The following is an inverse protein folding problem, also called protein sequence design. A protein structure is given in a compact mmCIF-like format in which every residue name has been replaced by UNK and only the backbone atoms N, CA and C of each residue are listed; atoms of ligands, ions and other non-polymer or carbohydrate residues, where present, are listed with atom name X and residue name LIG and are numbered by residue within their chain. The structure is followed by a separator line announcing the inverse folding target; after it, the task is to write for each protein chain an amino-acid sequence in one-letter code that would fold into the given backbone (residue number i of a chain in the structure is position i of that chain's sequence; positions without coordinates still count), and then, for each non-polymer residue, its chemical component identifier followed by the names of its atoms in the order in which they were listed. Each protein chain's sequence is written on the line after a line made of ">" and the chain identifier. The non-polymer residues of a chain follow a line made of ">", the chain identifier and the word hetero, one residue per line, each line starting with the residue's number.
data_IF_911965882888
#
_entry.id   IF_911965882888
#
_cell.length_a   1.000
_cell.length_b   1.000
_cell.length_c   1.000
_cell.angle_alpha   90.00
_cell.angle_beta   90.00
_cell.angle_gamma   90.00
#
_symmetry.space_group_name_H-M   'P 1'
#
loop_
_entity.id
_entity.type
_entity.pdbx_description
1 polymer ?
#
# COMPACT_ATOMS: atom_id res chain seq x y z
N UNK A 1 -26.82 11.45 -18.03
CA UNK A 1 -27.37 11.15 -16.53
C UNK A 1 -26.65 10.11 -16.07
N UNK A 2 -25.84 9.86 -15.83
CA UNK A 2 -25.46 8.19 -15.41
C UNK A 2 -26.46 7.61 -14.28
N UNK A 3 -26.82 6.58 -14.07
CA UNK A 3 -27.45 5.19 -14.22
C UNK A 3 -26.35 4.98 -12.48
N UNK A 4 -25.32 5.29 -12.60
CA UNK A 4 -24.23 5.04 -11.30
C UNK A 4 -24.06 6.21 -10.23
N UNK A 5 -24.46 6.10 -9.03
CA UNK A 5 -24.04 6.58 -8.06
C UNK A 5 -23.24 5.87 -7.09
N UNK A 6 -22.39 6.72 -6.48
CA UNK A 6 -21.53 6.26 -5.19
C UNK A 6 -21.53 6.62 -4.42
N UNK A 7 -22.20 5.87 -3.28
CA UNK A 7 -22.19 6.30 -1.92
C UNK A 7 -20.95 6.74 -0.99
N UNK A 8 -20.80 8.01 -0.54
CA UNK A 8 -19.73 8.25 0.28
C UNK A 8 -19.40 7.38 1.25
N UNK A 9 -17.82 7.19 1.57
CA UNK A 9 -17.82 6.15 3.37
C UNK A 9 -17.70 7.10 3.95
N UNK A 10 -17.92 6.37 5.41
CA UNK A 10 -18.01 7.69 6.85
C UNK A 10 -16.68 8.26 6.71
N UNK A 11 -16.43 9.35 6.96
CA UNK A 11 -14.93 10.43 7.07
C UNK A 11 -14.82 10.69 8.69
N UNK A 12 -15.74 10.56 9.38
CA UNK A 12 -16.44 11.95 10.57
C UNK A 12 -16.30 11.03 11.79
N UNK A 13 -16.84 10.25 12.08
CA UNK A 13 -16.81 8.62 13.00
C UNK A 13 -17.19 7.69 12.82
N UNK A 14 -16.26 6.76 12.77
CA UNK A 14 -16.26 5.15 13.25
C UNK A 14 -15.21 4.93 11.75
N UNK A 15 -15.11 3.76 11.46
CA UNK A 15 -14.37 2.92 10.44
C UNK A 15 -14.28 3.69 9.01
N UNK A 16 -13.40 4.20 8.37
CA UNK A 16 -13.24 5.35 8.10
C UNK A 16 -13.74 5.09 6.18
N UNK A 17 -13.84 3.46 6.25
CA UNK A 17 -14.32 3.00 4.71
C UNK A 17 -15.38 2.46 4.46
N UNK A 18 -16.42 2.46 5.51
CA UNK A 18 -17.59 1.69 5.04
C UNK A 18 -18.39 2.47 4.95
N UNK A 19 -19.54 2.13 3.85
CA UNK A 19 -20.49 3.04 3.41
C UNK A 19 -21.10 3.90 4.30
N UNK A 20 -21.48 5.21 4.26
CA UNK A 20 -22.30 5.99 5.01
C UNK A 20 -23.24 6.12 4.74
N UNK A 21 -24.10 5.31 5.75
CA UNK A 21 -25.78 4.95 5.96
C UNK A 21 -26.69 6.23 5.38
N UNK A 22 -26.55 7.59 6.33
CA UNK A 22 -26.94 8.37 6.17
C UNK A 22 -27.14 9.38 5.02
N UNK A 23 -25.85 9.28 3.81
CA UNK A 23 -25.49 9.42 2.87
C UNK A 23 -26.15 8.89 1.84
N UNK A 24 -26.16 7.16 2.12
CA UNK A 24 -26.97 6.31 1.01
C UNK A 24 -28.49 6.84 1.10
N UNK A 25 -29.28 7.28 2.58
CA UNK A 25 -30.78 7.47 2.95
C UNK A 25 -31.04 8.58 1.88
N UNK A 26 -30.10 9.45 1.65
CA UNK A 26 -30.36 10.59 1.05
C UNK A 26 -30.20 10.57 -0.05
N UNK A 27 -29.39 9.69 -1.02
CA UNK A 27 -29.48 9.55 -2.15
C UNK A 27 -30.66 9.06 -2.76
N UNK A 28 -30.83 7.63 -1.91
CA UNK A 28 -32.39 7.02 -2.22
C UNK A 28 -33.57 8.46 -2.24
N UNK A 29 -33.37 9.17 -1.30
CA UNK A 29 -34.36 10.50 -1.36
C UNK A 29 -34.88 11.26 -2.89
N UNK A 30 -33.66 11.50 -3.01
CA UNK A 30 -32.97 12.69 -4.07
C UNK A 30 -33.25 11.67 -5.24
N UNK A 31 -33.35 10.77 -5.57
CA UNK A 31 -33.57 9.89 -6.48
C UNK A 31 -35.25 9.84 -6.78
N UNK A 32 -35.64 9.65 -5.64
CA UNK A 32 -36.84 9.44 -6.05
C UNK A 32 -38.14 11.06 -5.70
N UNK A 33 -37.22 12.49 -5.30
CA UNK A 33 -37.89 13.02 -5.54
C UNK A 33 -37.54 13.55 -6.98
N UNK A 34 -36.35 12.78 -7.52
CA UNK A 34 -35.95 13.30 -9.15
C UNK A 34 -36.88 12.73 -9.93
N UNK A 35 -37.95 11.17 -9.70
CA UNK A 35 -38.73 10.54 -10.67
C UNK A 35 -37.65 9.72 -10.94
N UNK A 36 -36.81 9.47 -10.21
CA UNK A 36 -36.08 8.52 -10.79
C UNK A 36 -36.14 6.91 -9.50
N UNK A 37 -35.41 6.05 -10.06
CA UNK A 37 -35.93 4.65 -9.51
C UNK A 37 -34.79 3.66 -8.92
N UNK A 38 -34.64 4.14 -7.56
CA UNK A 38 -33.33 3.49 -6.74
C UNK A 38 -33.49 1.32 -6.81
N UNK A 39 -32.67 1.09 -8.11
CA UNK A 39 -32.63 -0.70 -8.18
C UNK A 39 -31.96 -1.53 -7.38
N UNK A 40 -30.11 -1.13 -7.48
CA UNK A 40 -29.67 -1.93 -6.54
C UNK A 40 -28.41 -1.32 -5.95
N UNK A 41 -28.19 -1.75 -4.78
CA UNK A 41 -27.15 -1.38 -3.99
C UNK A 41 -26.21 -2.44 -3.75
N UNK A 42 -25.10 -2.21 -4.35
CA UNK A 42 -23.90 -3.24 -4.04
C UNK A 42 -22.99 -2.60 -2.40
N UNK A 43 -23.15 -3.32 -2.02
CA UNK A 43 -22.60 -3.53 -0.23
C UNK A 43 -21.28 -4.77 -0.13
N UNK A 44 -20.17 -4.19 0.35
CA UNK A 44 -19.35 -4.67 0.46
C UNK A 44 -18.68 -5.74 1.85
N UNK A 45 -18.73 -6.86 1.91
CA UNK A 45 -18.50 -7.54 2.54
C UNK A 45 -16.94 -7.85 2.71
N UNK A 46 -16.13 -6.88 3.20
CA UNK A 46 -14.90 -7.49 2.99
C UNK A 46 -14.42 -6.27 1.51
N UNK A 47 -14.00 -5.10 1.92
CA UNK A 47 -13.57 -4.13 0.53
C UNK A 47 -12.11 -4.85 -0.22
N UNK A 48 -11.70 -5.32 -1.34
CA UNK A 48 -11.02 -5.40 -1.98
C UNK A 48 -9.56 -5.04 -1.25
N UNK A 49 -9.43 -3.64 -1.08
CA UNK A 49 -8.40 -3.01 -0.62
C UNK A 49 -8.21 -3.19 0.69
N UNK A 50 -8.91 -3.19 1.70
CA UNK A 50 -8.60 -3.27 2.76
C UNK A 50 -9.84 -3.89 4.30
N UNK A 51 -10.94 -4.92 3.12
CA UNK A 51 -11.39 -5.98 3.97
C UNK A 51 -12.72 -4.90 4.88
N UNK A 52 -12.60 -3.91 4.55
CA UNK A 52 -13.86 -3.30 5.56
C UNK A 52 -15.36 -3.96 4.54
N UNK A 53 -16.03 -3.83 5.92
CA UNK A 53 -17.51 -4.50 5.60
C UNK A 53 -18.63 -3.76 6.13
N UNK A 54 -19.64 -3.68 5.09
CA UNK A 54 -20.14 -2.46 5.78
C UNK A 54 -21.63 -2.94 6.36
N UNK A 55 -22.37 -2.14 6.70
CA UNK A 55 -23.16 -2.39 8.09
C UNK A 55 -24.66 -3.39 7.37
N UNK A 56 -24.89 -4.38 7.15
CA UNK A 56 -25.83 -4.62 6.37
C UNK A 56 -26.78 -4.94 7.12
N UNK A 57 -27.24 -4.89 8.58
CA UNK A 57 -28.63 -5.03 9.17
C UNK A 57 -29.02 -3.77 8.78
N UNK A 58 -28.55 -2.37 8.72
CA UNK A 58 -29.20 -1.47 8.16
C UNK A 58 -29.34 -1.18 6.80
N UNK A 59 -28.37 -1.46 5.79
CA UNK A 59 -28.29 -1.70 4.60
C UNK A 59 -29.88 -2.20 4.02
N UNK A 60 -29.84 -3.64 4.95
CA UNK A 60 -31.18 -4.55 4.08
C UNK A 60 -32.15 -3.90 5.03
N UNK A 61 -32.70 -3.18 5.58
CA UNK A 61 -33.39 -2.55 6.52
C UNK A 61 -33.90 -1.27 5.41
N UNK A 62 -32.85 -0.56 4.63
CA UNK A 62 -33.18 0.45 3.74
C UNK A 62 -33.70 -0.44 2.73
N UNK A 63 -33.12 -1.06 2.02
CA UNK A 63 -33.04 -1.43 0.69
C UNK A 63 -34.41 -2.15 0.53
N UNK A 64 -35.25 -2.76 1.94
CA UNK A 64 -36.19 -3.86 2.44
C UNK A 64 -37.71 -2.47 2.13
N UNK A 65 -37.27 -1.26 2.71
CA UNK A 65 -38.31 -0.26 2.74
C UNK A 65 -38.62 0.39 1.34
N UNK A 66 -37.22 0.59 0.72
CA UNK A 66 -37.44 1.19 -1.00
C UNK A 66 -37.60 0.18 -1.92
N UNK A 67 -37.59 -0.53 -1.83
CA UNK A 67 -37.71 -2.03 -2.92
C UNK A 67 -36.11 -2.37 -3.59
N UNK A 68 -35.11 -2.19 -3.65
CA UNK A 68 -33.86 -1.89 -3.35
C UNK A 68 -33.21 -3.02 -3.62
N UNK A 69 -32.90 -3.75 -4.99
CA UNK A 69 -31.80 -5.15 -4.33
C UNK A 69 -30.46 -4.79 -3.50
N UNK A 70 -30.20 -5.23 -2.94
CA UNK A 70 -28.83 -5.62 -2.05
C UNK A 70 -28.43 -6.91 -2.38
N UNK A 71 -27.09 -6.74 -3.38
CA UNK A 71 -26.09 -7.51 -3.59
C UNK A 71 -25.02 -7.21 -2.73
N UNK A 72 -24.13 -8.71 -2.11
CA UNK A 72 -23.16 -8.05 -1.48
C UNK A 72 -21.75 -9.32 -1.99
N UNK A 73 -20.72 -8.72 -1.89
CA UNK A 73 -19.63 -9.18 -2.47
C UNK A 73 -18.45 -8.75 -1.81
N UNK A 74 -17.20 -9.93 -1.30
CA UNK A 74 -16.22 -9.18 -1.03
C UNK A 74 -15.61 -10.45 -0.14
N UNK A 75 -14.30 -10.52 0.23
CA UNK A 75 -13.62 -11.81 0.79
C UNK A 75 -13.71 -12.30 2.10
N UNK A 76 -14.14 -11.26 3.02
CA UNK A 76 -14.83 -11.61 4.59
C UNK A 76 -16.34 -12.52 4.45
N UNK A 77 -16.92 -12.81 3.11
CA UNK A 77 -17.62 -14.03 2.88
C UNK A 77 -17.47 -15.33 2.76
N UNK A 78 -16.50 -15.46 2.70
CA UNK A 78 -15.27 -16.64 3.15
C UNK A 78 -15.74 -17.34 4.44
N UNK A 79 -15.81 -16.22 5.81
CA UNK A 79 -16.25 -16.23 6.44
C UNK A 79 -17.81 -17.29 6.92
N UNK A 80 -18.31 -16.62 6.59
CA UNK A 80 -19.80 -17.80 6.10
C UNK A 80 -19.84 -18.98 6.47
N UNK A 81 -18.56 -19.84 6.16
CA UNK A 81 -18.24 -21.31 6.30
C UNK A 81 -17.86 -21.68 7.48
N UNK A 82 -17.70 -21.03 8.50
CA UNK A 82 -17.32 -21.08 9.75
C UNK A 82 -18.56 -21.29 10.71
N UNK A 83 -18.37 -22.28 11.82
CA UNK A 83 -19.25 -22.83 12.65
C UNK A 83 -19.54 -22.03 13.46
N UNK A 84 -18.73 -20.86 13.73
CA UNK A 84 -19.36 -19.19 14.53
C UNK A 84 -18.96 -18.42 13.62
N UNK A 85 -20.38 -17.87 13.02
CA UNK A 85 -20.03 -16.39 12.22
C UNK A 85 -20.04 -15.56 13.25
N UNK A 86 -19.16 -14.21 12.36
CA UNK A 86 -19.53 -12.75 12.62
C UNK A 86 -21.10 -12.39 12.80
N UNK A 87 -21.39 -11.54 13.75
CA UNK A 87 -23.03 -11.15 13.65
C UNK A 87 -22.96 -10.05 12.74
N UNK A 88 -21.64 -9.16 12.48
CA UNK A 88 -21.72 -8.24 11.27
C UNK A 88 -21.97 -9.29 10.25
N UNK A 89 -21.59 -10.42 10.06
CA UNK A 89 -21.72 -10.90 8.79
C UNK A 89 -22.67 -11.79 8.51
N UNK A 90 -23.21 -12.62 9.59
CA UNK A 90 -24.65 -12.97 9.70
C UNK A 90 -25.84 -12.31 8.93
N UNK A 91 -25.91 -11.38 9.11
CA UNK A 91 -26.36 -10.34 8.26
C UNK A 91 -26.33 -10.13 6.98
N UNK A 92 -25.32 -10.31 6.34
CA UNK A 92 -25.27 -10.76 4.74
C UNK A 92 -25.81 -11.79 4.39
N UNK A 93 -26.21 -12.67 5.34
CA UNK A 93 -27.50 -14.06 4.76
C UNK A 93 -28.48 -13.14 4.17
N UNK A 94 -29.38 -11.97 4.74
CA UNK A 94 -30.38 -11.49 4.76
C UNK A 94 -29.93 -10.70 2.88
N UNK A 95 -28.81 -10.37 2.50
CA UNK A 95 -29.42 -9.84 1.30
C UNK A 95 -29.64 -10.82 0.33
N UNK A 96 -29.92 -10.04 -0.82
CA UNK A 96 -30.77 -10.51 -2.14
C UNK A 96 -29.92 -11.51 -2.77
N UNK A 97 -29.02 -10.74 -2.93
CA UNK A 97 -27.54 -11.98 -4.05
C UNK A 97 -26.44 -12.01 -3.41
N UNK A 98 -25.46 -12.57 -3.51
CA UNK A 98 -24.06 -11.92 -3.43
C UNK A 98 -23.19 -12.92 -4.20
N UNK A 99 -21.75 -12.55 -4.34
CA UNK A 99 -20.63 -12.80 -5.23
C UNK A 99 -19.71 -13.56 -4.41
N UNK A 100 -19.28 -15.30 -4.51
CA UNK A 100 -17.99 -15.76 -3.43
C UNK A 100 -17.61 -16.03 -4.51
N UNK A 101 -16.10 -15.80 -4.12
CA UNK A 101 -14.79 -16.29 -4.69
C UNK A 101 -13.88 -17.22 -4.39
N UNK A 102 -14.90 -18.67 -4.52
CA UNK A 102 -13.47 -19.69 -3.62
C UNK A 102 -12.43 -19.89 -4.05
N UNK A 103 -12.24 -19.46 -5.74
CA UNK A 103 -10.90 -19.40 -6.26
C UNK A 103 -10.00 -18.50 -5.03
N UNK A 104 -10.40 -17.87 -4.70
CA UNK A 104 -9.65 -16.62 -4.09
C UNK A 104 -9.19 -17.35 -2.40
N UNK A 105 -10.53 -17.45 -2.12
CA UNK A 105 -10.34 -18.55 -0.64
C UNK A 105 -9.27 -19.50 -0.14
N UNK A 106 -9.42 -20.70 -1.38
CA UNK A 106 -9.04 -22.13 -1.14
C UNK A 106 -7.62 -21.79 -2.04
N UNK A 107 -7.26 -20.34 -3.08
CA UNK A 107 -6.12 -20.31 -3.70
C UNK A 107 -6.11 -21.33 -5.34
N UNK A 108 -7.33 -21.54 -6.03
CA UNK A 108 -7.97 -22.46 -7.40
C UNK A 108 -7.94 -21.42 -8.19
N UNK A 109 -6.81 -20.54 -9.08
CA UNK A 109 -7.01 -19.92 -9.93
C UNK A 109 -7.86 -20.18 -11.32
N UNK A 110 -8.15 -21.46 -11.33
CA UNK A 110 -9.01 -21.68 -12.63
C UNK A 110 -10.39 -21.94 -12.36
N UNK A 111 -10.81 -21.56 -11.19
CA UNK A 111 -12.53 -21.71 -10.43
C UNK A 111 -13.23 -20.11 -10.68
N UNK A 112 -14.35 -19.99 -11.33
CA UNK A 112 -14.83 -19.13 -11.61
C UNK A 112 -15.53 -18.89 -9.87
N UNK A 113 -16.09 -17.31 -10.20
CA UNK A 113 -16.86 -16.76 -9.19
C UNK A 113 -18.14 -17.12 -8.95
N UNK A 114 -19.09 -17.59 -8.32
CA UNK A 114 -20.31 -17.81 -7.60
C UNK A 114 -21.17 -17.08 -7.15
N UNK A 115 -21.96 -16.46 -8.04
CA UNK A 115 -22.96 -15.34 -7.58
C UNK A 115 -23.99 -16.75 -7.11
N UNK A 116 -24.49 -16.32 -5.77
CA UNK A 116 -26.13 -16.76 -4.99
C UNK A 116 -26.78 -15.77 -4.77
N UNK A 117 -28.55 -15.96 -5.53
CA UNK A 117 -29.47 -15.28 -5.07
C UNK A 117 -30.67 -15.63 -5.03
N UNK A 118 -31.50 -15.21 -3.78
CA UNK A 118 -33.03 -15.68 -3.78
C UNK A 118 -33.62 -15.70 -4.53
N UNK A 119 -34.06 -16.51 -5.37
CA UNK A 119 -35.61 -16.38 -6.25
C UNK A 119 -36.68 -17.55 -5.66
N UNK A 120 -37.89 -16.64 -6.00
CA UNK A 120 -39.00 -17.33 -5.64
C UNK A 120 -39.89 -18.47 -7.24
N UNK A 121 -39.32 -17.58 -8.25
CA UNK A 121 -40.06 -18.46 -8.97
C UNK A 121 -38.57 -18.20 -11.01
N UNK A 122 -37.95 -19.48 -10.99
CA UNK A 122 -37.16 -19.93 -12.16
C UNK A 122 -36.99 -19.58 -13.00
N UNK A 123 -38.46 -19.10 -13.56
CA UNK A 123 -38.96 -18.07 -14.77
C UNK A 123 -38.06 -17.28 -14.86
N UNK A 124 -38.29 -16.10 -13.94
CA UNK A 124 -37.61 -14.75 -13.82
C UNK A 124 -35.85 -14.73 -14.27
N UNK A 125 -35.33 -15.80 -13.21
CA UNK A 125 -33.71 -15.91 -13.41
C UNK A 125 -33.78 -16.46 -15.07
N UNK A 126 -34.59 -17.27 -15.64
CA UNK A 126 -34.49 -17.75 -16.93
C UNK A 126 -34.43 -16.06 -17.96
N UNK A 127 -35.60 -15.44 -17.82
CA UNK A 127 -36.17 -14.35 -18.46
C UNK A 127 -35.06 -13.29 -18.26
N UNK A 128 -34.17 -12.72 -16.52
CA UNK A 128 -33.34 -12.59 -16.98
C UNK A 128 -31.75 -12.62 -17.93
N UNK A 129 -32.34 -14.03 -18.31
CA UNK A 129 -30.93 -14.59 -18.65
C UNK A 129 -29.20 -15.26 -17.98
N UNK A 130 -29.89 -15.26 -16.76
CA UNK A 130 -29.29 -15.80 -16.20
C UNK A 130 -28.66 -17.54 -16.19
N UNK A 131 -29.62 -18.22 -16.99
CA UNK A 131 -29.65 -19.65 -16.93
C UNK A 131 -29.30 -19.24 -18.73
N UNK A 132 -28.21 -20.13 -19.22
CA UNK A 132 -27.53 -20.25 -20.16
C UNK A 132 -27.61 -21.74 -20.38
N UNK A 133 -28.29 -22.58 -21.38
CA UNK A 133 -28.60 -23.77 -22.08
C UNK A 133 -26.91 -23.89 -22.52
N UNK A 134 -26.40 -23.30 -23.21
CA UNK A 134 -24.83 -23.45 -23.98
C UNK A 134 -24.22 -24.14 -23.37
N UNK A 135 -23.40 -25.33 -23.99
CA UNK A 135 -22.91 -26.62 -23.33
C UNK A 135 -21.63 -26.44 -22.71
N UNK A 136 -21.12 -25.36 -22.95
CA UNK A 136 -19.52 -24.38 -22.60
C UNK A 136 -19.74 -24.02 -21.38
N UNK A 137 -21.27 -22.97 -21.33
CA UNK A 137 -21.66 -22.93 -20.02
C UNK A 137 -21.82 -23.27 -18.34
N UNK A 138 -22.50 -24.63 -18.92
CA UNK A 138 -22.70 -25.81 -18.40
C UNK A 138 -21.50 -26.43 -17.65
N UNK A 139 -20.41 -26.48 -18.50
CA UNK A 139 -19.26 -27.00 -18.09
C UNK A 139 -18.68 -25.58 -17.19
N UNK A 140 -18.70 -24.95 -17.01
CA UNK A 140 -17.66 -24.11 -16.17
C UNK A 140 -18.14 -24.13 -14.97
N UNK A 141 -18.71 -24.76 -13.81
CA UNK A 141 -18.29 -25.04 -12.43
C UNK A 141 -17.76 -26.54 -12.74
N UNK A 142 -17.10 -27.03 -13.18
CA UNK A 142 -16.72 -28.26 -13.53
C UNK A 142 -15.04 -28.33 -12.58
N UNK A 143 -14.35 -27.08 -12.73
CA UNK A 143 -13.04 -26.97 -11.37
C UNK A 143 -13.61 -26.76 -10.47
N UNK A 144 -14.47 -26.05 -10.21
CA UNK A 144 -14.77 -25.76 -8.82
C UNK A 144 -15.23 -27.01 -8.29
N UNK A 145 -16.53 -27.98 -9.00
CA UNK A 145 -16.93 -28.83 -8.59
C UNK A 145 -15.84 -30.18 -8.35
N UNK A 146 -14.90 -30.41 -9.10
CA UNK A 146 -13.43 -30.89 -9.03
C UNK A 146 -12.41 -30.20 -7.35
N UNK A 147 -13.04 -29.02 -7.58
CA UNK A 147 -11.80 -28.77 -6.17
C UNK A 147 -12.72 -29.38 -4.82
N UNK A 148 -13.80 -28.85 -4.80
CA UNK A 148 -14.93 -29.35 -3.71
C UNK A 148 -15.03 -30.22 -3.15
N UNK A 149 -15.23 -31.44 -4.33
CA UNK A 149 -14.47 -33.38 -4.38
C UNK A 149 -13.51 -33.19 -3.54
N UNK A 150 -12.18 -32.89 -4.23
CA UNK A 150 -11.27 -33.00 -3.53
C UNK A 150 -10.43 -32.58 -2.38
N UNK A 151 -11.18 -31.55 -1.76
CA UNK A 151 -10.70 -30.94 -0.82
C UNK A 151 -11.55 -31.40 0.15
N UNK A 152 -12.77 -31.48 0.37
CA UNK A 152 -13.79 -31.92 1.31
C UNK A 152 -14.31 -30.69 1.99
N UNK A 153 -15.26 -31.07 2.81
CA UNK A 153 -15.93 -29.75 3.19
C UNK A 153 -14.75 -29.42 4.65
N UNK A 154 -14.24 -30.33 5.37
CA UNK A 154 -13.62 -29.75 6.76
C UNK A 154 -12.14 -29.44 6.31
N UNK A 155 -11.53 -29.80 4.98
CA UNK A 155 -10.35 -28.97 4.55
C UNK A 155 -10.85 -27.17 4.07
N UNK A 156 -11.62 -27.71 3.49
CA UNK A 156 -12.03 -25.51 3.30
C UNK A 156 -12.62 -25.01 4.83
N UNK A 157 -13.16 -25.92 5.90
CA UNK A 157 -13.17 -24.82 6.72
C UNK A 157 -11.86 -25.13 7.51
N UNK A 158 -11.10 -25.88 7.95
CA UNK A 158 -9.94 -25.74 8.00
C UNK A 158 -8.81 -24.63 7.40
N UNK A 159 -8.52 -24.74 6.17
CA UNK A 159 -8.03 -23.28 5.11
C UNK A 159 -8.58 -21.80 5.93
N UNK A 160 -10.08 -21.68 5.59
CA UNK A 160 -10.27 -20.36 6.12
C UNK A 160 -10.27 -19.99 7.68
N UNK A 161 -10.13 -21.15 8.65
CA UNK A 161 -9.83 -20.84 9.81
C UNK A 161 -8.99 -20.46 10.25
N UNK A 162 -7.68 -20.94 9.39
CA UNK A 162 -6.54 -21.30 9.29
C UNK A 162 -6.07 -19.68 9.26
N UNK A 163 -6.65 -19.14 8.05
CA UNK A 163 -6.30 -17.67 7.06
C UNK A 163 -6.84 -16.64 8.67
N UNK A 164 -8.24 -16.89 9.06
CA UNK A 164 -8.59 -16.26 9.83
C UNK A 164 -7.64 -15.72 11.22
N UNK A 165 -7.38 -17.14 11.46
CA UNK A 165 -6.25 -17.25 12.64
C UNK A 165 -5.21 -16.54 12.59
N UNK A 166 -4.55 -16.91 11.43
CA UNK A 166 -3.05 -16.22 10.97
C UNK A 166 -3.50 -14.64 10.78
N UNK A 167 -4.25 -14.10 10.63
CA UNK A 167 -5.04 -12.45 10.79
C UNK A 167 -5.26 -12.20 11.95
N UNK A 168 -5.90 -12.47 13.12
CA UNK A 168 -6.38 -12.52 14.24
C UNK A 168 -4.64 -12.21 14.74
N UNK A 169 -3.67 -13.70 14.82
CA UNK A 169 -2.39 -13.87 15.52
C UNK A 169 -1.42 -12.24 14.91
N UNK A 170 -1.73 -12.17 13.72
CA UNK A 170 -0.67 -10.74 12.95
C UNK A 170 -1.34 -9.54 13.37
N UNK A 171 -2.57 -9.19 13.88
CA UNK A 171 -3.40 -8.22 14.41
C UNK A 171 -2.74 -7.55 15.74
N UNK A 172 -2.70 -8.76 16.64
CA UNK A 172 -2.68 -9.27 18.08
C UNK A 172 -1.12 -8.43 17.81
N UNK A 173 -0.40 -9.01 17.55
CA UNK A 173 1.04 -8.40 17.72
C UNK A 173 1.27 -6.94 16.73
N UNK A 174 0.71 -6.97 15.88
CA UNK A 174 0.74 -4.98 15.39
C UNK A 174 0.43 -4.13 16.63
N UNK A 175 -0.61 -4.59 17.14
CA UNK A 175 -1.29 -3.76 18.31
C UNK A 175 -0.19 -3.49 19.41
N UNK A 176 1.06 -4.61 19.60
CA UNK A 176 1.66 -4.04 20.59
C UNK A 176 3.45 -3.66 20.20
N UNK A 177 3.56 -3.45 18.78
CA UNK A 177 3.98 -2.52 18.09
C UNK A 177 3.86 -1.08 18.14
N UNK A 178 5.30 -0.32 18.83
CA UNK A 178 4.95 1.18 18.54
C UNK A 178 4.83 1.73 17.01
N UNK A 179 4.41 2.87 17.04
CA UNK A 179 4.33 3.24 15.72
C UNK A 179 3.77 2.62 14.45
N UNK A 180 2.41 1.77 14.41
CA UNK A 180 1.91 0.91 14.01
C UNK A 180 0.24 1.64 13.49
N UNK A 181 -0.15 1.51 12.85
CA UNK A 181 -1.46 2.45 12.37
C UNK A 181 -2.08 0.75 11.83
N UNK A 182 -3.50 0.46 12.32
CA UNK A 182 -3.71 -0.68 11.59
C UNK A 182 -5.15 0.42 11.19
N UNK A 183 -5.56 -0.16 9.60
CA UNK A 183 -6.48 1.03 8.94
C UNK A 183 -7.84 0.10 9.60
N UNK A 184 -7.92 -1.30 9.51
CA UNK A 184 -8.84 -2.21 9.95
C UNK A 184 -9.31 -2.07 11.67
N UNK A 185 -9.79 -1.44 12.03
CA UNK A 185 -10.52 -1.51 13.88
C UNK A 185 -11.24 -2.37 14.47
N UNK A 186 -12.05 -2.94 13.90
CA UNK A 186 -13.34 -3.21 14.32
C UNK A 186 -13.96 -4.38 13.62
N UNK A 187 -13.55 -5.60 13.16
CA UNK A 187 -13.76 -6.60 12.65
C UNK A 187 -13.34 -7.77 13.12
N UNK A 188 -13.81 -8.57 14.49
CA UNK A 188 -13.41 -9.45 14.76
C UNK A 188 -13.35 -10.89 13.71
N UNK A 189 -12.51 -11.44 13.69
CA UNK A 189 -12.37 -12.49 11.91
C UNK A 189 -12.17 -12.18 10.90
N UNK A 190 -11.97 -10.31 10.29
CA UNK A 190 -12.15 -10.26 9.59
C UNK A 190 -10.14 -11.18 8.39
N UNK A 191 -10.14 -11.57 7.41
CA UNK A 191 -9.22 -12.54 6.89
C UNK A 191 -8.09 -11.60 6.37
N UNK A 192 -8.28 -10.32 6.50
CA UNK A 192 -7.41 -9.31 5.90
C UNK A 192 -6.90 -8.41 6.93
N UNK A 193 -5.59 -8.01 6.76
CA UNK A 193 -4.97 -6.84 7.57
C UNK A 193 -4.51 -6.06 6.81
N UNK A 194 -4.46 -4.95 7.01
CA UNK A 194 -4.12 -3.58 6.72
C UNK A 194 -3.22 -2.60 7.78
N UNK A 195 -2.02 -2.62 7.43
CA UNK A 195 -1.44 -1.32 8.20
C UNK A 195 -0.06 -0.86 7.67
N UNK A 196 -0.21 0.12 8.15
CA UNK A 196 1.30 1.16 7.93
C UNK A 196 1.92 1.42 9.08
N UNK A 197 3.38 1.96 9.32
CA UNK A 197 4.02 2.62 10.27
C UNK A 197 4.12 4.34 9.96
N UNK A 198 3.86 4.86 10.84
CA UNK A 198 3.53 6.07 11.14
C UNK A 198 4.86 6.41 11.83
N UNK A 199 5.57 7.76 11.03
CA UNK A 199 6.90 7.76 11.31
C UNK A 199 6.64 9.29 11.74
N UNK A 200 5.36 10.22 11.98
CA UNK A 200 5.40 11.62 12.66
C UNK A 200 5.58 11.74 13.94
N UNK A 201 6.40 12.49 14.40
CA UNK A 201 6.24 12.80 15.58
C UNK A 201 4.73 13.55 15.95
N UNK A 202 4.74 13.15 17.27
CA UNK A 202 2.71 13.75 17.59
C UNK A 202 3.21 15.16 18.28
N UNK A 203 2.22 15.90 17.38
CA UNK A 203 2.06 17.45 17.46
C UNK A 203 2.87 18.14 18.36
N UNK A 204 3.96 18.45 17.44
CA UNK A 204 4.47 20.40 17.96
C UNK A 204 3.07 21.18 18.46
N UNK A 205 2.66 21.35 19.33
CA UNK A 205 1.91 22.53 19.97
C UNK A 205 2.23 23.95 18.81
N UNK A 206 1.38 24.31 17.97
CA UNK A 206 1.80 25.85 17.82
C UNK A 206 2.08 26.03 16.35
N UNK A 207 2.31 25.63 15.37
CA UNK A 207 2.16 25.80 13.77
C UNK A 207 0.84 26.56 13.14
N UNK A 208 1.37 28.17 12.57
CA UNK A 208 0.12 28.97 12.02
C UNK A 208 -0.95 27.92 11.33
N UNK A 209 -1.96 27.89 10.42
CA UNK A 209 -3.01 27.90 9.67
C UNK A 209 -3.15 27.68 8.30
N UNK A 210 -1.80 28.72 8.21
CA UNK A 210 -2.02 29.01 6.27
C UNK A 210 -0.88 28.45 5.39
N UNK A 211 0.17 27.30 5.08
CA UNK A 211 0.79 26.79 4.47
C UNK A 211 0.51 25.26 5.10
N UNK A 212 -0.48 24.63 5.17
CA UNK A 212 -0.83 23.13 5.85
C UNK A 212 -0.74 22.36 5.01
N UNK A 213 -1.36 22.56 3.49
CA UNK A 213 -2.10 21.45 3.00
C UNK A 213 -0.79 20.67 1.70
N UNK A 214 0.28 21.69 1.54
CA UNK A 214 1.05 21.51 0.79
C UNK A 214 2.38 20.43 1.25
N UNK A 215 2.72 21.08 2.60
CA UNK A 215 3.35 20.36 3.65
C UNK A 215 2.88 18.64 4.08
N UNK A 216 1.77 18.74 4.55
CA UNK A 216 0.94 17.37 4.64
C UNK A 216 1.20 16.58 3.33
N UNK A 217 0.90 17.09 2.40
CA UNK A 217 0.83 15.80 0.82
C UNK A 217 1.65 15.23 0.90
N UNK A 218 3.38 16.13 1.35
CA UNK A 218 4.50 16.39 0.84
C UNK A 218 5.06 15.21 2.39
N UNK A 219 4.94 15.05 3.55
CA UNK A 219 5.08 14.30 4.53
C UNK A 219 4.49 12.90 4.01
N UNK A 220 3.28 12.80 3.68
CA UNK A 220 2.11 11.91 3.26
C UNK A 220 3.23 10.93 2.17
N UNK A 221 3.25 11.73 0.68
CA UNK A 221 4.15 10.69 -0.09
C UNK A 221 5.48 10.19 0.62
N UNK A 222 6.30 10.99 1.10
CA UNK A 222 7.64 10.63 1.99
C UNK A 222 6.98 9.53 2.64
N UNK A 223 6.61 9.44 3.34
CA UNK A 223 5.82 8.04 4.47
C UNK A 223 5.66 6.86 3.70
N UNK A 224 4.89 7.44 2.67
CA UNK A 224 4.48 5.90 1.32
C UNK A 224 5.74 5.91 1.05
N UNK A 225 6.88 6.14 0.37
CA UNK A 225 8.05 5.92 0.33
C UNK A 225 8.71 5.03 1.12
N UNK A 226 9.03 5.28 2.62
CA UNK A 226 9.54 4.41 3.45
C UNK A 226 8.39 2.94 3.55
N UNK A 227 6.88 3.33 3.76
CA UNK A 227 6.45 1.85 3.79
C UNK A 227 6.34 1.31 2.66
N UNK A 228 6.77 1.69 1.60
CA UNK A 228 7.29 1.13 -0.10
C UNK A 228 8.44 0.19 0.41
N UNK A 229 9.46 0.90 0.93
CA UNK A 229 10.72 0.60 1.14
C UNK A 229 10.45 -0.85 2.15
N UNK A 230 10.29 -0.87 3.43
CA UNK A 230 9.66 -1.60 4.51
C UNK A 230 9.01 -2.98 3.47
N UNK A 231 8.11 -2.43 2.58
CA UNK A 231 7.09 -3.76 2.36
C UNK A 231 7.83 -4.26 1.56
N UNK A 232 9.02 -3.96 0.42
CA UNK A 232 9.94 -4.84 -0.54
C UNK A 232 10.42 -5.66 0.49
N UNK A 233 11.04 -5.28 1.68
CA UNK A 233 12.22 -5.37 2.63
C UNK A 233 11.43 -6.82 3.42
N UNK A 234 10.36 -6.39 3.62
CA UNK A 234 9.50 -7.58 4.52
C UNK A 234 8.93 -8.69 3.26
N UNK A 235 8.99 -8.48 2.40
CA UNK A 235 8.52 -9.90 0.88
C UNK A 235 9.54 -10.30 1.17
N UNK A 236 11.18 -9.66 0.93
CA UNK A 236 12.15 -10.62 0.67
C UNK A 236 12.45 -11.20 2.45
N UNK A 237 12.44 -10.61 3.48
CA UNK A 237 12.74 -11.66 4.56
C UNK A 237 11.94 -12.85 4.86
N UNK A 238 10.43 -12.53 4.64
CA UNK A 238 9.05 -13.31 4.65
C UNK A 238 8.51 -13.36 3.45
N UNK A 239 8.92 -14.41 2.25
CA UNK A 239 8.50 -14.43 1.07
C UNK A 239 7.04 -14.83 0.88
N UNK A 240 7.00 -15.81 2.05
CA UNK A 240 5.20 -17.05 2.20
C UNK A 240 4.69 -16.11 3.18
N UNK A 241 4.52 -14.70 3.86
CA UNK A 241 3.62 -13.88 4.20
C UNK A 241 3.68 -13.36 2.91
N UNK A 242 3.62 -13.16 1.65
CA UNK A 242 2.69 -12.72 0.29
C UNK A 242 2.33 -11.12 0.66
N UNK A 243 2.89 -10.66 1.51
CA UNK A 243 2.60 -9.43 1.78
C UNK A 243 2.13 -8.29 0.21
N UNK A 244 1.62 -7.45 0.70
CA UNK A 244 1.13 -6.48 -0.50
C UNK A 244 0.94 -5.13 -0.46
N UNK A 245 1.19 -4.13 -0.86
CA UNK A 245 1.39 -3.07 -0.78
C UNK A 245 -0.29 -2.91 -1.24
N UNK A 246 -1.11 -1.71 -0.80
CA UNK A 246 -2.31 -1.23 -1.05
C UNK A 246 -2.74 0.82 -0.82
N UNK A 247 -3.16 0.91 -1.85
CA UNK A 247 -3.35 2.49 -1.62
C UNK A 247 -4.79 2.77 -1.04
N UNK A 248 -4.83 3.77 0.04
CA UNK A 248 -5.86 4.12 0.95
C UNK A 248 -5.87 5.17 0.83
N UNK A 249 -7.35 5.97 0.13
CA UNK A 249 -7.94 7.47 -0.10
C UNK A 249 -7.38 8.14 1.02
N UNK A 250 -7.49 7.32 2.70
CA UNK A 250 -7.54 8.72 3.63
C UNK A 250 -6.21 8.23 4.27
N UNK A 251 -5.42 7.29 3.73
CA UNK A 251 -4.39 6.89 4.26
C UNK A 251 -3.22 6.64 4.26
N UNK A 252 -3.06 6.93 2.60
CA UNK A 252 -2.05 6.50 1.90
C UNK A 252 -1.48 4.69 1.63
N UNK A 253 -0.25 5.18 1.46
CA UNK A 253 0.17 3.79 1.05
C UNK A 253 -0.13 3.38 2.34
N UNK A 254 -0.23 1.68 2.38
CA UNK A 254 -0.68 0.55 3.40
C UNK A 254 -0.12 -0.79 3.12
N UNK A 255 0.54 -1.65 4.31
CA UNK A 255 0.58 -3.19 3.78
C UNK A 255 -0.76 -3.89 4.03
N UNK A 256 -0.63 -4.95 3.18
CA UNK A 256 -1.47 -5.54 3.20
C UNK A 256 -1.59 -7.22 3.04
N UNK A 257 -1.71 -7.84 4.38
CA UNK A 257 -1.60 -8.82 4.62
C UNK A 257 -3.11 -9.89 4.31
N UNK A 258 -2.97 -10.98 3.45
CA UNK A 258 -4.54 -11.50 3.39
C UNK A 258 -4.11 -12.72 2.98
N UNK A 259 -4.12 -13.71 3.99
CA UNK A 259 -4.00 -15.26 4.09
C UNK A 259 -4.86 -16.01 3.29
N UNK A 260 -5.97 -15.84 3.23
CA UNK A 260 -6.67 -16.04 2.54
C UNK A 260 -5.76 -16.67 0.72
N UNK A 261 -5.74 -15.56 0.13
CA UNK A 261 -4.71 -16.05 -0.86
C UNK A 261 -3.19 -16.92 -1.14
N UNK A 262 -2.84 -16.16 0.69
CA UNK A 262 -1.41 -17.00 0.44
C UNK A 262 -1.37 -18.16 1.41
N UNK A 263 -2.17 -18.56 2.29
CA UNK A 263 -1.97 -19.74 3.24
C UNK A 263 -2.25 -21.12 2.00
N UNK A 264 -3.17 -20.62 0.97
CA UNK A 264 -3.18 -21.88 0.36
C UNK A 264 -1.82 -21.97 -1.01
N UNK A 265 -1.23 -20.61 -1.54
CA UNK A 265 -0.44 -20.60 -2.62
C UNK A 265 0.71 -20.65 -2.58
N UNK A 266 1.13 -20.38 -1.19
CA UNK A 266 2.63 -19.71 -0.31
C UNK A 266 2.67 -20.99 0.96
N UNK A 267 1.66 -21.48 1.91
CA UNK A 267 2.12 -22.68 2.49
C UNK A 267 2.13 -21.68 3.78
N UNK A 268 1.31 -20.14 3.84
CA UNK A 268 1.31 -19.25 4.99
C UNK A 268 0.82 -20.04 6.46
N UNK A 269 2.23 -20.38 7.14
CA UNK A 269 1.91 -20.06 8.91
C UNK A 269 1.99 -19.75 9.79
N UNK A 270 1.77 -20.02 10.65
CA UNK A 270 2.00 -19.14 12.33
C UNK A 270 3.43 -18.57 12.30
N UNK A 271 4.59 -19.05 11.91
CA UNK A 271 5.65 -19.53 11.61
C UNK A 271 6.27 -18.18 10.67
N UNK A 272 5.31 -18.36 10.07
CA UNK A 272 5.31 -17.02 8.84
C UNK A 272 5.32 -15.68 9.73
N UNK A 273 3.78 -15.34 9.97
CA UNK A 273 3.73 -14.08 10.96
C UNK A 273 4.51 -13.87 12.23
N UNK A 274 5.02 -15.01 12.72
CA UNK A 274 5.94 -14.27 13.28
C UNK A 274 7.09 -13.80 13.18
N UNK A 275 8.07 -14.74 12.32
CA UNK A 275 8.94 -14.14 11.43
C UNK A 275 8.57 -12.47 10.72
N UNK A 276 7.64 -12.54 10.37
CA UNK A 276 7.36 -10.97 9.60
C UNK A 276 7.04 -10.02 10.75
N UNK A 277 6.49 -10.24 12.38
CA UNK A 277 6.79 -9.38 12.81
C UNK A 277 8.17 -9.29 13.72
N UNK A 278 8.88 -10.28 13.81
CA UNK A 278 10.36 -10.16 14.04
C UNK A 278 11.18 -9.45 13.15
N UNK A 279 10.96 -9.22 12.07
CA UNK A 279 11.63 -8.32 10.49
C UNK A 279 10.55 -7.27 10.43
N UNK A 280 9.45 -6.89 11.24
CA UNK A 280 8.75 -5.53 11.55
C UNK A 280 9.87 -4.87 12.41
N UNK A 281 10.08 -5.80 13.84
CA UNK A 281 10.93 -5.15 14.74
C UNK A 281 11.98 -4.69 14.40
N UNK A 282 12.84 -5.57 13.27
CA UNK A 282 14.47 -5.17 13.19
C UNK A 282 14.74 -3.96 12.16
N UNK A 283 13.15 -4.03 11.64
CA UNK A 283 13.45 -2.76 10.05
C UNK A 283 12.75 -1.53 10.64
N UNK A 284 11.81 -1.15 11.56
CA UNK A 284 10.99 -0.04 12.04
C UNK A 284 12.13 0.45 12.49
N UNK A 285 12.98 0.19 13.58
CA UNK A 285 14.45 1.53 14.09
C UNK A 285 15.02 2.28 13.28
N UNK A 286 15.20 1.09 12.00
CA UNK A 286 16.65 1.68 10.94
C UNK A 286 15.18 3.29 10.14
N UNK A 287 14.00 2.46 10.14
CA UNK A 287 13.37 3.37 9.23
C UNK A 287 13.15 4.67 10.29
N UNK A 288 12.73 4.74 11.47
CA UNK A 288 12.50 5.56 12.54
C UNK A 288 13.87 6.84 12.59
N UNK A 289 14.84 6.35 12.64
CA UNK A 289 16.02 6.62 12.76
C UNK A 289 16.76 7.33 11.10
N UNK A 290 16.44 6.60 10.20
CA UNK A 290 16.40 7.47 8.81
C UNK A 290 15.52 8.87 8.42
N UNK A 291 14.38 8.44 8.83
CA UNK A 291 13.89 9.39 8.93
C UNK A 291 13.90 10.61 10.28
N UNK A 292 14.10 10.99 11.28
CA UNK A 292 14.68 11.68 12.12
C UNK A 292 16.44 12.65 11.44
N UNK A 293 16.61 11.74 11.52
CA UNK A 293 18.34 12.04 10.48
C UNK A 293 18.04 13.04 9.26
N UNK A 294 16.93 13.33 8.37
CA UNK A 294 16.48 13.97 7.37
C UNK A 294 16.67 15.52 7.59
N UNK A 295 16.07 15.96 8.97
CA UNK A 295 16.23 17.20 9.24
C UNK A 295 17.44 17.75 9.51
N UNK A 296 18.39 16.79 10.26
CA UNK A 296 19.96 16.92 10.20
C UNK A 296 20.45 16.97 9.24
N UNK A 297 20.24 16.25 8.29
CA UNK A 297 20.97 15.98 6.83
C UNK A 297 20.57 17.17 5.75
N UNK A 298 19.72 17.84 6.28
CA UNK A 298 18.78 19.41 5.41
C UNK A 298 19.58 19.68 5.60
N UNK A 299 19.90 20.37 7.37
CA UNK A 299 20.29 21.54 8.05
C UNK A 299 22.04 21.90 7.75
N UNK A 300 22.20 20.66 7.51
CA UNK A 300 24.29 20.39 7.48
C UNK A 300 24.09 20.69 5.99
N UNK A 301 23.63 20.22 5.02
CA UNK A 301 23.87 20.58 3.56
C UNK A 301 23.74 21.89 3.27
N UNK A 302 22.76 22.82 3.91
CA UNK A 302 22.29 23.94 3.45
C UNK A 302 23.46 24.94 3.63
N UNK A 303 24.45 24.10 5.27
CA UNK A 303 25.45 25.21 5.85
C UNK A 303 26.91 24.80 5.28
N UNK A 304 26.91 23.70 3.96
CA UNK A 304 27.96 23.12 3.37
C UNK A 304 28.32 23.24 2.36
N UNK A 305 28.57 24.59 1.42
CA UNK A 305 28.92 24.66 0.41
C UNK A 305 29.96 23.90 -0.10
N UNK A 306 29.96 23.72 -1.34
CA UNK A 306 29.44 23.66 -3.06
C UNK A 306 27.87 22.66 -2.77
N UNK A 307 27.59 22.03 -1.88
CA UNK A 307 26.46 21.37 -1.84
C UNK A 307 24.77 22.12 -1.56
N UNK A 308 24.34 21.39 -2.53
CA UNK A 308 22.53 21.68 -2.31
C UNK A 308 21.88 20.17 -2.26
N UNK A 309 21.19 20.94 -0.70
CA UNK A 309 20.04 19.69 -1.07
C UNK A 309 18.59 19.33 -1.55
N UNK A 310 18.68 18.61 -2.13
CA UNK A 310 17.07 18.65 -2.90
C UNK A 310 16.40 17.10 -1.95
N UNK A 311 15.01 17.67 -2.01
CA UNK A 311 14.04 17.17 -1.40
C UNK A 311 13.09 16.29 -2.15
N UNK A 312 13.71 14.97 -2.48
CA UNK A 312 13.10 14.08 -3.12
C UNK A 312 12.21 13.03 -2.34
N UNK A 313 11.18 13.62 -2.93
CA UNK A 313 9.91 12.70 -2.31
C UNK A 313 9.56 11.41 -2.02
N UNK A 314 10.18 10.73 -3.37
CA UNK A 314 9.68 8.90 -3.35
C UNK A 314 11.29 8.49 -3.01
N UNK A 315 11.79 8.98 -2.07
CA UNK A 315 12.98 8.58 -1.55
C UNK A 315 13.33 7.89 -0.10
N UNK A 316 12.95 6.67 0.15
CA UNK A 316 13.29 6.16 1.29
C UNK A 316 14.90 5.96 1.81
N UNK A 317 14.83 7.27 2.71
CA UNK A 317 16.52 7.25 3.45
C UNK A 317 16.51 8.60 3.99
N UNK A 318 17.88 8.92 4.12
CA UNK A 318 18.12 10.43 4.23
C UNK A 318 17.92 11.56 3.05
N UNK A 319 18.25 11.49 1.93
CA UNK A 319 17.70 11.90 1.29
C UNK A 319 18.59 12.65 -0.37
N UNK A 320 18.77 13.59 -0.94
CA UNK A 320 19.36 13.60 -1.96
C UNK A 320 20.30 14.84 -2.06
N UNK A 321 21.85 14.68 -2.24
CA UNK A 321 22.50 15.74 -2.59
C UNK A 321 23.10 16.02 -3.98
N UNK A 322 23.15 17.37 -3.69
CA UNK A 322 24.04 17.79 -5.67
C UNK A 322 24.85 18.35 -5.08
N UNK A 323 26.21 18.35 -5.59
CA UNK A 323 27.62 18.80 -5.79
C UNK A 323 27.17 19.86 -7.03
N UNK A 324 27.32 21.02 -6.41
CA UNK A 324 27.96 22.11 -7.65
C UNK A 324 28.87 22.56 -7.84
N UNK A 325 29.33 22.21 -8.78
CA UNK A 325 30.33 22.39 -9.98
C UNK A 325 30.86 24.31 -10.04
N UNK A 326 31.92 24.47 -9.30
CA UNK A 326 32.26 26.49 -10.03
C UNK A 326 32.67 26.44 -11.33
N UNK A 327 31.94 26.98 -11.85
CA UNK A 327 32.38 27.76 -13.08
C UNK A 327 32.30 27.41 -14.42
N UNK A 328 31.69 26.29 -14.88
CA UNK A 328 30.91 25.93 -16.56
C UNK A 328 29.46 26.25 -16.77
N UNK A 329 29.77 27.79 -17.73
CA UNK A 329 28.10 27.85 -18.25
C UNK A 329 28.82 26.48 -19.74
N UNK A 330 28.26 25.78 -19.38
CA UNK A 330 27.86 24.78 -20.80
C UNK A 330 26.20 24.64 -21.28
N UNK A 331 26.55 24.16 -22.80
CA UNK A 331 24.88 24.71 -23.26
C UNK A 331 24.51 23.45 -22.56
N UNK A 332 22.76 23.73 -22.10
CA UNK A 332 22.08 23.25 -21.13
C UNK A 332 22.04 21.24 -21.56
N UNK A 333 22.44 21.02 -22.49
CA UNK A 333 22.15 19.61 -23.16
C UNK A 333 23.66 18.83 -22.76
N UNK A 334 24.72 19.40 -22.53
CA UNK A 334 26.02 18.71 -22.52
C UNK A 334 26.03 18.90 -20.92
N UNK A 335 25.69 19.83 -20.09
CA UNK A 335 26.12 20.00 -18.65
C UNK A 335 25.43 18.93 -18.43
N UNK A 336 24.36 18.12 -18.37
CA UNK A 336 23.46 16.86 -18.02
C UNK A 336 24.23 15.79 -17.93
N UNK A 337 24.71 15.31 -19.14
CA UNK A 337 26.06 14.81 -19.42
C UNK A 337 27.64 14.42 -18.50
N UNK A 338 28.30 15.49 -18.59
CA UNK A 338 28.91 16.06 -17.56
C UNK A 338 28.60 15.99 -16.12
N UNK A 339 27.56 16.67 -15.57
CA UNK A 339 27.00 16.20 -14.29
C UNK A 339 26.78 14.46 -13.91
N UNK A 340 26.09 14.05 -15.08
CA UNK A 340 25.97 12.29 -14.66
C UNK A 340 27.75 11.98 -14.85
N UNK A 341 28.18 11.94 -15.47
CA UNK A 341 29.67 11.60 -15.38
C UNK A 341 30.79 11.73 -14.03
N UNK A 342 30.43 13.02 -13.92
CA UNK A 342 31.17 13.11 -12.68
C UNK A 342 30.65 12.83 -11.32
N UNK A 343 29.02 12.70 -11.31
CA UNK A 343 28.61 12.18 -9.79
C UNK A 343 28.54 10.71 -9.92
N UNK A 344 28.61 9.75 -11.28
CA UNK A 344 29.51 8.52 -11.35
C UNK A 344 30.79 8.70 -10.56
N UNK A 345 31.97 8.94 -11.27
CA UNK A 345 33.27 9.07 -10.62
C UNK A 345 33.06 9.77 -9.13
N UNK A 346 32.34 10.54 -8.16
CA UNK A 346 32.13 10.81 -7.27
C UNK A 346 31.43 9.95 -6.48
N UNK A 347 30.54 9.09 -6.54
CA UNK A 347 29.89 7.90 -6.27
C UNK A 347 30.52 6.50 -6.12
N UNK A 348 31.95 6.43 -7.03
CA UNK A 348 32.45 5.14 -7.26
C UNK A 348 33.44 5.84 -5.62
N UNK A 349 33.96 6.74 -5.74
CA UNK A 349 35.02 7.26 -4.76
C UNK A 349 34.40 7.25 -2.96
N UNK A 350 33.34 8.20 -3.36
CA UNK A 350 32.38 7.82 -1.87
C UNK A 350 32.09 6.20 -1.45
N UNK A 351 31.42 5.33 -2.10
CA UNK A 351 31.50 4.04 -2.01
C UNK A 351 32.76 3.27 -1.63
N UNK A 352 34.00 3.67 -1.65
CA UNK A 352 35.04 3.27 -1.62
C UNK A 352 35.74 4.30 0.14
N UNK A 353 34.97 4.99 0.21
CA UNK A 353 35.28 6.03 1.41
C UNK A 353 34.48 5.86 2.80
N UNK A 354 33.19 5.28 2.42
CA UNK A 354 31.96 5.44 2.98
C UNK A 354 31.27 3.77 2.95
N UNK A 355 32.07 2.80 2.91
CA UNK A 355 31.12 1.35 3.09
C UNK A 355 30.02 1.13 3.42
N UNK A 356 30.13 1.47 4.82
CA UNK A 356 28.58 1.91 5.59
C UNK A 356 27.35 2.44 5.32
N UNK A 357 27.70 3.45 4.36
CA UNK A 357 26.46 4.30 4.13
C UNK A 357 26.20 3.36 2.78
N UNK A 358 24.92 3.52 2.25
CA UNK A 358 24.39 2.78 1.60
C UNK A 358 24.07 4.19 0.66
N UNK A 359 24.83 4.78 -0.66
CA UNK A 359 25.27 5.72 -1.42
C UNK A 359 24.05 5.06 -2.85
N UNK A 360 23.64 6.21 -3.44
CA UNK A 360 23.45 5.49 -4.73
C UNK A 360 23.34 6.30 -5.74
N UNK A 361 23.87 6.58 -7.02
CA UNK A 361 23.89 7.65 -7.82
C UNK A 361 23.60 7.05 -9.05
N UNK A 362 22.93 8.11 -9.94
CA UNK A 362 22.56 8.06 -11.22
C UNK A 362 20.78 7.92 -10.98
N UNK A 363 20.09 7.71 -11.98
CA UNK A 363 18.44 7.75 -11.70
C UNK A 363 17.46 6.28 -11.31
N UNK A 364 17.19 6.69 -10.24
CA UNK A 364 15.94 5.54 -9.67
C UNK A 364 14.49 6.19 -10.71
N UNK A 365 13.66 5.32 -10.72
CA UNK A 365 12.51 5.83 -11.68
C UNK A 365 11.65 6.98 -10.93
N UNK A 366 11.54 8.31 -11.71
CA UNK A 366 10.71 9.44 -11.71
C UNK A 366 12.18 10.19 -10.97
N UNK A 367 13.32 10.01 -10.43
CA UNK A 367 14.74 10.95 -9.76
C UNK A 367 15.73 11.61 -10.46
N UNK A 368 15.99 12.78 -10.31
CA UNK A 368 17.18 13.49 -10.90
C UNK A 368 18.26 12.20 -10.72
N UNK A 369 18.97 12.68 -12.08
CA UNK A 369 20.46 12.06 -12.81
C UNK A 369 21.91 12.93 -12.30
N UNK A 370 21.79 13.30 -11.48
CA UNK A 370 22.64 15.00 -11.40
C UNK A 370 23.01 14.39 -9.91
N UNK A 371 22.82 13.79 -8.66
CA UNK A 371 22.21 13.48 -7.24
C UNK A 371 23.03 12.32 -6.84
N UNK A 372 24.08 12.74 -5.65
CA UNK A 372 23.78 11.65 -4.88
C UNK A 372 22.74 11.23 -3.86
N UNK A 373 22.50 9.90 -3.75
CA UNK A 373 21.21 9.48 -2.81
C UNK A 373 21.67 8.82 -1.48
N UNK A 374 21.47 9.25 -0.63
CA UNK A 374 21.76 8.53 0.89
C UNK A 374 20.86 8.00 0.97
N UNK A 375 20.88 6.85 1.66
CA UNK A 375 19.78 5.45 1.69
C UNK A 375 19.34 5.41 3.18
N UNK A 376 19.04 4.53 3.52
CA UNK A 376 18.49 4.15 4.90
C UNK A 376 19.59 3.51 5.69
N UNK A 377 19.87 4.48 6.87
CA UNK A 377 21.23 3.81 7.76
C UNK A 377 20.11 3.53 8.90
N UNK A 378 21.17 2.63 9.55
CA UNK A 378 21.10 1.66 11.02
C UNK A 378 21.71 2.21 12.11
N UNK A 379 22.71 3.11 12.07
CA UNK A 379 23.78 3.97 12.88
C UNK A 379 23.25 5.34 12.95
N UNK A 380 23.53 6.21 14.22
CA UNK A 380 23.55 7.49 14.16
C UNK A 380 24.70 7.96 13.43
N UNK A 381 24.43 8.88 12.70
CA UNK A 381 25.76 9.56 11.70
C UNK A 381 26.30 10.71 12.19
N UNK A 382 27.23 11.30 12.51
CA UNK A 382 27.99 12.84 12.42
C UNK A 382 27.98 13.11 10.95
N UNK A 383 26.68 14.30 10.71
CA UNK A 383 26.14 14.38 9.60
C UNK A 383 27.17 15.82 9.17
N UNK A 384 27.61 16.46 10.21
CA UNK A 384 29.11 17.03 9.97
C UNK A 384 30.39 16.53 8.79
N UNK A 385 30.52 15.59 9.45
CA UNK A 385 31.60 14.87 9.35
C UNK A 385 31.27 13.99 7.96
N UNK A 386 30.22 13.45 7.63
CA UNK A 386 29.60 13.36 6.39
C UNK A 386 29.52 14.37 5.15
N UNK A 387 29.24 15.35 5.71
CA UNK A 387 29.04 16.44 4.47
C UNK A 387 30.47 17.04 4.27
N UNK A 388 31.24 16.97 5.13
CA UNK A 388 32.87 17.33 5.26
C UNK A 388 33.18 15.98 4.32
N UNK A 389 33.39 15.28 4.32
CA UNK A 389 33.88 14.00 3.64
C UNK A 389 33.43 14.14 2.04
N UNK A 390 31.93 14.44 1.94
CA UNK A 390 30.98 14.50 0.66
C UNK A 390 31.78 15.69 -0.32
N UNK A 391 32.71 16.72 0.92
CA UNK A 391 32.83 17.53 -0.19
C UNK A 391 34.27 17.55 -0.53
N UNK A 392 35.18 16.95 0.72
CA UNK A 392 36.49 17.08 -0.45
C UNK A 392 36.67 16.40 -0.85
N UNK A 393 35.89 14.67 -1.39
CA UNK A 393 35.96 14.31 -2.37
C UNK A 393 35.52 14.82 -3.45
N UNK A 394 34.40 15.60 -3.44
CA UNK A 394 34.08 16.42 -4.69
C UNK A 394 35.01 17.13 -5.14
N UNK A 395 35.55 18.01 -4.29
CA UNK A 395 36.53 18.98 -4.62
C UNK A 395 37.84 18.70 -5.55
N UNK A 396 38.00 16.81 -4.96
CA UNK A 396 39.13 16.38 -5.13
C UNK A 396 38.81 15.46 -6.87
N UNK A 397 37.39 15.30 -7.25
CA UNK A 397 36.95 14.61 -8.32
C UNK A 397 37.14 15.86 -9.31
N UNK A 398 36.88 17.36 -8.61
CA UNK A 398 36.35 18.70 -9.67
C UNK A 398 37.74 18.89 -9.99
N UNK A 399 38.91 18.88 -9.16
CA UNK A 399 40.51 18.63 -9.66
C UNK A 399 41.03 17.88 -10.89
N UNK A 400 40.77 16.68 -10.23
CA UNK A 400 40.80 15.57 -11.01
C UNK A 400 40.50 15.91 -12.47
N UNK A 401 39.16 16.71 -12.61
CA UNK A 401 38.03 16.76 -13.81
C UNK A 401 38.83 17.95 -14.72
N UNK A 402 39.63 19.01 -13.92
CA UNK A 402 40.43 20.34 -14.56
C UNK A 402 41.58 19.51 -14.78
N UNK A 403 42.67 19.10 -14.42
CA UNK A 403 43.46 18.63 -15.13
C UNK A 403 43.69 17.97 -16.34
N UNK A 404 42.50 17.13 -16.79
CA UNK A 404 42.82 16.46 -18.21
C UNK A 404 42.00 17.50 -19.01
N UNK A 405 41.93 18.92 -18.73
CA UNK A 405 41.65 20.17 -19.87
C UNK A 405 42.47 20.77 -20.15
N UNK A 406 43.94 20.68 -19.92
CA UNK A 406 44.83 21.37 -20.46
C UNK A 406 45.09 21.48 -22.13
N UNK A 407 44.94 22.43 -22.51
CA UNK A 407 45.14 22.43 -24.17
C UNK A 407 46.69 22.19 -24.30
N UNK A 408 47.08 21.21 -25.01
CA UNK A 408 48.66 20.99 -25.46
C UNK A 408 48.96 21.87 -26.53
N UNK A 409 49.43 23.09 -25.88
CA UNK A 409 50.05 24.08 -26.62
C UNK A 409 51.04 23.86 -27.37
N UNK A 410 51.34 22.94 -28.66
CA UNK A 410 52.06 22.50 -29.20
C UNK A 410 52.92 23.42 -29.62
N UNK A 411 54.26 23.92 -28.86
CA UNK A 411 55.31 25.03 -29.57
C UNK A 411 55.97 24.51 -30.39
N UNK A 412 55.55 25.00 -31.56
CA UNK A 412 56.45 24.31 -33.15
C UNK A 412 57.65 26.23 -33.65
N UNK A 413 58.52 25.29 -33.10
CA UNK A 413 59.71 26.09 -33.67
C UNK A 413 59.89 25.97 -34.56
#
# INVERSE_FOLDING_TARGET
>A
MSCLCTVPCNTVFGSQHQMDIASFERLVADDEEAGRVPLLLLANAGTPAAGHTDKFVRLSEICSQHGIWLHVEGVTLATLVLGFVPSAMLAAVKSDSMTLTPGIWLGLPATPAVTLYRHDDPSLALAAGLVSSRPADRLRPLPLWLSLQQLGNSAILQCIRLATQLSQNLLDKLKLLPNIKISVHDEVDCPVVVFKVVLSEQNLPGAAVVEVSDLQQRESELQDSFNRWLCSELQKAVPASGLSEVELDDDGLCLRFSPLVTAAALDTSNADVDSLCEALSARVPTMLLSWRLRTALRHTALSAPPLAYLEERCWAGLGALRYEVSGQEFHPSDQQVELEKFNQKLGQKLKSLLPDIPLTFGPKAGGRLDCVYIGMVTEELDMAALMQTIVETGQEVEESSRVGCFPLLFVFI
#
